data_IF_772240738422
#
_entry.id   IF_772240738422
#
_cell.length_a   1.000
_cell.length_b   1.000
_cell.length_c   1.000
_cell.angle_alpha   90.00
_cell.angle_beta   90.00
_cell.angle_gamma   90.00
#
_symmetry.space_group_name_H-M   'P 1'
#
loop_
_entity.id
_entity.type
_entity.pdbx_description
1 polymer ?
#
# COMPACT_ATOMS: atom_id res chain seq x y z
N UNK A 1 1.11 -20.65 27.92
CA UNK A 1 0.36 -18.89 27.49
C UNK A 1 0.67 -18.08 28.89
N UNK A 2 1.65 -17.06 29.01
CA UNK A 2 1.76 -16.78 29.90
C UNK A 2 0.29 -15.07 29.84
N UNK A 3 -0.11 -14.80 30.90
CA UNK A 3 -0.90 -13.80 31.47
C UNK A 3 -0.53 -12.64 30.65
N UNK A 4 0.79 -12.74 30.08
CA UNK A 4 0.79 -11.00 28.77
C UNK A 4 0.36 -11.18 27.54
N UNK A 5 -0.05 -12.47 27.29
CA UNK A 5 -1.39 -12.72 26.04
C UNK A 5 -2.78 -12.57 25.88
N UNK A 6 -3.17 -12.53 26.97
CA UNK A 6 -4.68 -12.17 27.36
C UNK A 6 -5.17 -10.76 27.31
N UNK A 7 -4.34 -9.64 27.46
CA UNK A 7 -4.90 -8.50 27.28
C UNK A 7 -4.40 -8.12 26.23
N UNK A 8 -4.21 -8.52 25.08
CA UNK A 8 -3.85 -8.45 23.76
C UNK A 8 -4.39 -8.96 22.67
N UNK A 9 -5.31 -10.03 22.92
CA UNK A 9 -6.24 -10.88 22.04
C UNK A 9 -7.03 -9.85 21.47
N UNK A 10 -7.77 -9.27 22.51
CA UNK A 10 -8.82 -8.59 21.89
C UNK A 10 -8.31 -6.67 21.27
N UNK A 11 -7.13 -6.70 21.13
CA UNK A 11 -6.13 -5.56 21.00
C UNK A 11 -4.89 -5.38 19.75
N UNK A 12 -5.24 -6.46 18.76
CA UNK A 12 -4.40 -6.89 18.09
C UNK A 12 -3.91 -5.65 16.65
N UNK A 13 -4.70 -5.10 16.65
CA UNK A 13 -4.90 -3.78 15.88
C UNK A 13 -4.82 -2.38 16.56
N UNK A 14 -4.32 -2.56 17.55
CA UNK A 14 -3.64 -1.82 18.29
C UNK A 14 -2.50 -0.91 17.95
N UNK A 15 -2.39 0.42 17.62
CA UNK A 15 -0.71 0.69 17.61
C UNK A 15 0.48 0.28 18.08
N UNK A 16 -0.03 0.66 19.89
CA UNK A 16 1.19 0.21 20.62
C UNK A 16 1.29 -1.27 21.01
N UNK A 17 0.92 -2.58 20.25
CA UNK A 17 0.84 -4.12 20.23
C UNK A 17 2.07 -3.69 20.29
N UNK A 18 2.63 -4.85 21.26
CA UNK A 18 4.36 -5.24 21.38
C UNK A 18 5.11 -5.92 20.44
N UNK A 19 6.08 -5.49 19.80
CA UNK A 19 6.72 -6.52 18.83
C UNK A 19 6.62 -7.69 18.38
N UNK A 20 6.98 -8.50 20.13
CA UNK A 20 7.08 -9.56 20.25
C UNK A 20 5.76 -10.41 20.32
N UNK A 21 4.48 -9.67 20.80
CA UNK A 21 3.44 -10.57 20.52
C UNK A 21 2.74 -10.51 19.39
N UNK A 22 3.42 -8.91 18.32
CA UNK A 22 2.83 -9.21 16.54
C UNK A 22 3.36 -10.23 16.29
N UNK A 23 4.46 -10.72 16.52
CA UNK A 23 5.72 -11.48 15.56
C UNK A 23 4.96 -12.89 16.20
N UNK A 24 4.53 -12.65 17.34
CA UNK A 24 4.21 -14.30 17.49
C UNK A 24 2.66 -14.85 17.00
N UNK A 25 2.16 -13.87 16.65
CA UNK A 25 0.56 -13.99 16.51
C UNK A 25 0.88 -13.85 14.80
N UNK A 26 1.99 -13.48 14.14
CA UNK A 26 1.80 -13.86 12.63
C UNK A 26 2.51 -15.02 12.48
N UNK A 27 3.07 -15.43 13.33
CA UNK A 27 3.77 -17.11 12.95
C UNK A 27 2.98 -18.08 13.76
N UNK A 28 2.02 -18.18 14.85
CA UNK A 28 1.45 -19.15 15.31
C UNK A 28 -0.31 -19.29 15.66
N UNK A 29 -0.70 -17.73 15.68
CA UNK A 29 -1.78 -17.25 15.85
C UNK A 29 -3.04 -17.82 15.33
N UNK A 30 -4.31 -18.10 15.62
CA UNK A 30 -5.29 -18.33 14.65
C UNK A 30 -5.65 -16.98 13.50
N UNK A 31 -6.28 -17.83 12.54
CA UNK A 31 -6.85 -17.36 11.17
C UNK A 31 -7.40 -15.95 11.67
N UNK A 32 -8.32 -15.59 13.03
CA UNK A 32 -8.82 -14.82 13.43
C UNK A 32 -7.99 -13.68 13.53
N UNK A 33 -6.87 -14.44 14.63
CA UNK A 33 -5.69 -13.34 15.46
C UNK A 33 -5.08 -12.71 14.39
N UNK A 34 -5.13 -13.33 13.10
CA UNK A 34 -3.99 -12.83 12.10
C UNK A 34 -4.71 -12.04 11.22
N UNK A 35 -6.08 -12.15 11.11
CA UNK A 35 -6.95 -11.02 10.13
C UNK A 35 -7.13 -10.03 11.08
N UNK A 36 -7.31 -9.82 12.40
CA UNK A 36 -7.12 -8.74 13.24
C UNK A 36 -5.83 -8.33 13.55
N UNK A 37 -4.92 -8.28 13.68
CA UNK A 37 -3.20 -8.22 13.28
C UNK A 37 -3.10 -7.31 12.36
N UNK A 38 -3.74 -7.84 10.59
CA UNK A 38 -3.23 -6.99 9.61
C UNK A 38 -3.94 -5.55 9.65
N UNK A 39 -4.81 -5.60 10.57
CA UNK A 39 -5.50 -4.25 10.60
C UNK A 39 -4.60 -3.39 11.67
N UNK A 40 -3.39 -3.99 12.20
CA UNK A 40 -2.53 -3.11 12.38
C UNK A 40 -1.62 -2.27 11.95
N UNK A 41 -1.67 -1.05 11.76
CA UNK A 41 -0.90 0.05 10.86
C UNK A 41 0.78 0.23 11.34
N UNK A 42 0.93 -0.10 12.54
CA UNK A 42 2.36 0.06 13.19
C UNK A 42 2.57 -0.84 13.16
N UNK A 43 2.77 -1.88 12.63
CA UNK A 43 3.19 -3.40 12.47
C UNK A 43 4.81 -2.95 11.98
N UNK A 44 5.64 -3.62 12.31
CA UNK A 44 6.83 -3.99 11.89
C UNK A 44 7.59 -4.51 11.00
N UNK A 45 8.42 -4.04 10.04
CA UNK A 45 8.49 -4.57 8.42
C UNK A 45 8.85 -6.54 8.77
N UNK A 46 9.17 -6.56 9.42
CA UNK A 46 9.68 -8.12 9.93
C UNK A 46 8.67 -9.22 10.36
N UNK A 47 7.24 -8.25 10.97
CA UNK A 47 6.22 -8.70 11.17
C UNK A 47 5.22 -8.65 9.50
N UNK A 48 4.90 -7.51 8.93
CA UNK A 48 4.64 -7.44 7.99
C UNK A 48 5.16 -8.96 6.53
N UNK A 49 6.66 -9.12 6.50
CA UNK A 49 7.28 -9.87 5.17
C UNK A 49 7.10 -11.16 6.22
N UNK A 50 6.50 -11.48 7.61
CA UNK A 50 5.97 -12.88 7.99
C UNK A 50 4.72 -13.38 7.24
N UNK A 51 3.71 -12.31 7.34
CA UNK A 51 2.78 -12.38 6.78
C UNK A 51 2.57 -12.19 5.74
N UNK A 52 2.96 -11.73 5.11
CA UNK A 52 3.01 -12.29 3.46
C UNK A 52 3.59 -13.33 2.79
N UNK A 53 4.73 -13.81 3.40
CA UNK A 53 4.90 -15.22 3.17
C UNK A 53 4.40 -16.43 3.54
N UNK A 54 3.29 -16.55 4.47
CA UNK A 54 2.59 -17.25 4.78
C UNK A 54 1.85 -17.68 3.54
N UNK A 55 1.22 -18.58 3.56
CA UNK A 55 0.42 -19.46 2.69
C UNK A 55 -0.99 -19.10 2.72
N UNK A 56 -1.20 -17.93 2.63
CA UNK A 56 -2.58 -17.42 3.32
C UNK A 56 -2.72 -16.38 2.67
N UNK A 57 -3.13 -16.14 1.86
CA UNK A 57 -3.42 -15.10 0.27
C UNK A 57 -4.60 -14.25 1.21
N UNK A 58 -5.57 -14.57 1.50
CA UNK A 58 -6.74 -13.91 2.26
C UNK A 58 -6.16 -13.10 3.46
N UNK A 59 -5.36 -13.47 4.21
CA UNK A 59 -4.61 -12.46 5.51
C UNK A 59 -3.75 -11.66 4.83
N UNK A 60 -2.59 -11.94 4.09
CA UNK A 60 -2.26 -10.98 3.61
C UNK A 60 -2.79 -10.03 2.80
N UNK A 61 -3.92 -9.99 2.25
CA UNK A 61 -4.39 -9.14 1.02
C UNK A 61 -4.62 -7.95 1.92
N UNK A 62 -5.26 -8.31 3.04
CA UNK A 62 -5.76 -7.43 4.26
C UNK A 62 -4.71 -6.22 4.56
N UNK A 63 -3.49 -6.51 4.13
CA UNK A 63 -1.95 -5.59 4.03
C UNK A 63 -2.35 -4.14 3.14
N UNK A 64 -3.34 -4.52 2.32
CA UNK A 64 -3.52 -3.89 1.06
C UNK A 64 -4.26 -2.27 1.59
N UNK A 65 -5.17 -2.80 2.89
CA UNK A 65 -6.09 -1.47 3.59
C UNK A 65 -5.27 -0.93 4.24
N UNK A 66 -3.99 -0.79 4.45
CA UNK A 66 -3.23 -0.08 5.27
C UNK A 66 -2.12 0.68 4.40
N UNK A 67 -3.03 2.23 3.95
CA UNK A 67 -2.20 3.25 3.28
C UNK A 67 -0.99 3.48 3.70
N UNK A 68 -0.58 3.20 4.15
CA UNK A 68 0.95 3.50 5.34
C UNK A 68 1.70 2.16 5.17
N UNK A 69 1.36 1.36 4.68
CA UNK A 69 2.44 0.16 4.06
C UNK A 69 3.15 0.38 3.18
N UNK A 70 4.86 0.01 3.59
CA UNK A 70 5.60 0.55 3.05
C UNK A 70 5.86 0.11 1.35
N UNK A 71 6.30 0.84 0.66
CA UNK A 71 6.10 0.47 -0.82
C UNK A 71 6.74 -1.10 -1.72
N UNK A 72 8.08 -0.93 -1.08
CA UNK A 72 8.68 -2.58 -1.04
C UNK A 72 7.74 -3.55 -0.66
N UNK A 73 6.66 -3.76 0.26
CA UNK A 73 5.72 -4.59 0.75
C UNK A 73 4.51 -4.35 -0.10
N UNK A 74 4.41 -3.61 -0.09
CA UNK A 74 2.92 -3.08 -1.72
C UNK A 74 3.62 -3.75 -2.81
N UNK A 75 4.71 -4.13 -3.34
CA UNK A 75 5.30 -4.78 -4.28
C UNK A 75 5.58 -6.02 -4.40
N UNK A 76 6.38 -6.46 -2.83
CA UNK A 76 6.24 -7.83 -2.40
C UNK A 76 4.61 -8.76 -2.30
N UNK A 77 3.58 -7.92 -2.12
CA UNK A 77 1.92 -8.66 -1.73
C UNK A 77 2.02 -8.38 -3.52
N UNK A 78 2.14 -7.84 -4.39
CA UNK A 78 1.31 -7.42 -5.56
C UNK A 78 2.21 -8.99 -6.57
N UNK A 79 3.64 -9.23 -6.12
CA UNK A 79 4.32 -10.68 -6.70
C UNK A 79 3.60 -11.54 -6.20
N UNK A 80 3.43 -11.55 -4.90
CA UNK A 80 2.70 -12.92 -3.71
C UNK A 80 1.42 -13.08 -4.48
N UNK A 81 0.86 -12.53 -4.76
CA UNK A 81 -0.69 -12.54 -4.30
C UNK A 81 -1.37 -12.42 -6.39
N UNK A 82 0.03 -12.32 -7.19
CA UNK A 82 -0.90 -11.96 -8.57
C UNK A 82 -1.71 -10.65 -8.68
N UNK A 83 -1.69 -9.84 -7.65
CA UNK A 83 -2.46 -8.70 -7.76
C UNK A 83 -2.57 -8.22 -9.30
N UNK A 84 -3.87 -7.92 -9.57
CA UNK A 84 -4.10 -6.94 -11.08
C UNK A 84 -3.08 -5.65 -10.63
N UNK A 85 -2.84 -5.50 -12.11
CA UNK A 85 -1.91 -4.03 -11.86
C UNK A 85 -2.14 -2.60 -11.50
N UNK A 86 -3.98 -2.57 -11.55
CA UNK A 86 -4.79 -1.83 -11.33
C UNK A 86 -4.92 -1.38 -9.70
N UNK A 87 -5.09 -2.61 -9.13
CA UNK A 87 -5.07 -2.49 -7.43
C UNK A 87 -3.50 -2.16 -6.86
N UNK A 88 -2.24 -3.28 -7.44
CA UNK A 88 -1.49 -2.58 -6.83
C UNK A 88 -0.71 -1.18 -6.92
N UNK A 89 -0.91 -0.47 -8.47
CA UNK A 89 -0.54 0.70 -8.32
C UNK A 89 -1.38 1.93 -7.92
N UNK A 90 -2.42 1.56 -7.83
CA UNK A 90 -3.95 2.25 -7.24
C UNK A 90 -3.67 2.19 -5.70
N UNK A 91 -2.32 1.49 -4.88
CA UNK A 91 -2.15 1.51 -3.78
C UNK A 91 -1.47 3.41 -3.50
N UNK A 92 -1.64 3.86 -2.11
CA UNK A 92 -0.97 4.97 -1.89
C UNK A 92 0.54 4.94 -2.09
N UNK A 93 0.76 4.36 -1.73
CA UNK A 93 2.16 3.79 -1.28
C UNK A 93 2.67 2.99 -2.87
N UNK A 94 2.30 2.45 -3.24
CA UNK A 94 2.92 2.33 -4.58
C UNK A 94 4.11 2.71 -5.21
N UNK A 95 4.84 1.91 -5.57
CA UNK A 95 6.29 2.73 -6.33
C UNK A 95 6.06 3.61 -7.74
N UNK A 96 6.79 4.82 -7.32
CA UNK A 96 6.59 5.61 -8.44
C UNK A 96 6.72 5.01 -9.57
N UNK A 97 7.84 3.90 -10.11
CA UNK A 97 7.85 3.26 -11.62
C UNK A 97 6.39 2.40 -11.41
N UNK A 98 6.03 1.81 -10.82
CA UNK A 98 4.54 0.96 -10.90
C UNK A 98 3.22 2.47 -11.10
N UNK A 99 3.19 3.73 -10.40
CA UNK A 99 2.12 4.48 -10.83
C UNK A 99 2.33 5.05 -12.39
N UNK A 100 3.63 5.00 -12.59
CA UNK A 100 3.87 5.96 -14.33
C UNK A 100 3.12 4.84 -15.13
N UNK A 101 3.20 3.54 -15.28
CA UNK A 101 2.85 2.60 -16.03
C UNK A 101 1.36 2.75 -16.39
N UNK A 102 0.58 3.26 -15.06
CA UNK A 102 -0.87 3.11 -15.46
C UNK A 102 -1.58 4.40 -16.02
N UNK A 103 -2.79 3.87 -16.71
CA UNK A 103 -3.70 4.85 -17.01
C UNK A 103 -3.98 6.15 -16.20
N UNK A 104 -4.02 7.07 -15.91
CA UNK A 104 -4.35 7.96 -14.96
C UNK A 104 -5.57 8.40 -14.52
N UNK A 105 -6.64 7.64 -15.24
CA UNK A 105 -7.76 7.58 -14.53
C UNK A 105 -8.10 6.69 -13.43
N UNK A 106 -7.29 5.13 -13.99
CA UNK A 106 -7.70 4.11 -12.84
C UNK A 106 -6.58 4.50 -11.69
N UNK A 107 -6.14 6.03 -11.49
CA UNK A 107 -5.35 5.87 -9.95
C UNK A 107 -6.32 6.37 -9.13
N UNK A 108 -6.40 6.09 -7.96
CA UNK A 108 -7.27 6.67 -6.74
C UNK A 108 -6.59 7.85 -6.40
N UNK A 109 -7.13 9.19 -6.08
CA UNK A 109 -7.05 10.31 -5.77
C UNK A 109 -5.85 10.72 -4.75
N UNK A 110 -5.83 9.15 -3.84
CA UNK A 110 -5.44 9.07 -3.09
C UNK A 110 -3.42 8.86 -3.57
N UNK A 111 -3.44 8.08 -4.26
CA UNK A 111 -2.31 7.72 -5.23
C UNK A 111 -1.61 8.36 -6.10
N UNK A 112 -2.83 9.14 -6.40
CA UNK A 112 -2.62 10.35 -7.43
C UNK A 112 -1.84 11.70 -6.56
N UNK A 113 -2.75 12.09 -5.29
CA UNK A 113 -1.79 12.99 -4.56
C UNK A 113 -0.12 12.65 -3.73
N UNK A 114 -0.21 11.31 -3.57
CA UNK A 114 1.24 10.96 -2.94
C UNK A 114 1.88 10.76 -3.71
N UNK A 115 1.80 10.56 -5.49
CA UNK A 115 2.60 10.69 -6.44
C UNK A 115 3.08 12.12 -6.65
N UNK A 116 2.14 13.47 -6.27
CA UNK A 116 2.15 14.50 -6.74
C UNK A 116 3.59 14.98 -5.43
N UNK A 117 3.40 14.97 -4.48
CA UNK A 117 3.88 15.23 -3.50
C UNK A 117 5.35 14.27 -3.42
N UNK A 118 5.90 13.21 -4.10
CA UNK A 118 7.01 12.57 -4.16
C UNK A 118 7.64 13.42 -5.41
N UNK A 119 6.84 14.02 -6.61
CA UNK A 119 7.56 14.53 -7.52
C UNK A 119 7.50 15.92 -7.31
N UNK A 120 6.94 16.19 -6.36
CA UNK A 120 7.06 17.85 -6.05
C UNK A 120 6.31 18.82 -6.94
N UNK A 121 4.94 17.80 -7.24
CA UNK A 121 4.40 18.85 -8.44
C UNK A 121 3.40 20.37 -7.88
N UNK A 122 3.97 21.06 -8.02
CA UNK A 122 3.26 22.25 -8.32
C UNK A 122 1.47 22.35 -7.96
N UNK A 123 1.04 22.83 -7.36
CA UNK A 123 -0.76 22.80 -7.99
C UNK A 123 -0.96 23.07 -9.29
N UNK A 124 -0.11 24.30 -10.20
CA UNK A 124 -0.23 24.33 -11.51
C UNK A 124 -0.30 22.82 -12.12
N UNK A 125 0.99 22.28 -12.11
CA UNK A 125 1.20 21.17 -12.47
C UNK A 125 0.10 20.06 -11.59
N UNK A 126 -0.79 19.60 -10.74
CA UNK A 126 -1.70 19.17 -10.25
C UNK A 126 -2.99 19.19 -11.05
N UNK A 127 -3.34 20.68 -11.19
CA UNK A 127 -4.13 21.07 -12.04
C UNK A 127 -4.64 20.73 -13.90
N UNK A 128 -2.87 20.48 -14.11
CA UNK A 128 -2.82 20.30 -15.44
C UNK A 128 -2.84 18.60 -15.74
N UNK A 129 -2.75 18.24 -14.93
CA UNK A 129 -3.00 16.58 -14.80
C UNK A 129 -4.26 15.95 -14.51
N UNK A 130 -5.02 16.88 -13.70
CA UNK A 130 -6.41 16.69 -13.54
C UNK A 130 -7.39 17.13 -14.74
N UNK A 131 -6.83 18.16 -15.48
CA UNK A 131 -7.68 18.40 -16.93
C UNK A 131 -7.16 17.49 -17.82
N UNK A 132 -5.83 16.65 -17.98
CA UNK A 132 -5.75 15.97 -19.03
C UNK A 132 -6.55 14.28 -18.18
N UNK A 133 -6.94 13.94 -17.34
CA UNK A 133 -7.42 12.82 -16.94
C UNK A 133 -9.23 12.98 -17.65
N UNK A 134 -9.73 14.39 -17.32
CA UNK A 134 -10.87 15.38 -17.62
C UNK A 134 -11.14 14.87 -18.87
N UNK A 135 -10.08 14.65 -20.03
CA UNK A 135 -9.82 14.17 -21.42
C UNK A 135 -9.88 13.63 -21.45
N UNK A 136 -9.08 12.71 -21.02
CA UNK A 136 -8.80 11.29 -21.59
C UNK A 136 -7.79 10.42 -20.04
N UNK A 137 -8.63 9.73 -19.59
CA UNK A 137 -8.29 9.03 -18.45
C UNK A 137 -7.22 7.88 -19.05
N UNK A 138 -7.64 7.46 -20.10
CA UNK A 138 -6.40 6.26 -21.01
C UNK A 138 -5.44 6.70 -20.78
N UNK A 139 -4.74 7.42 -21.13
CA UNK A 139 -3.51 7.71 -20.74
C UNK A 139 -2.16 7.50 -19.65
N UNK A 140 -1.41 6.25 -20.31
CA UNK A 140 -0.27 6.29 -18.99
C UNK A 140 -0.13 7.60 -18.55
N UNK A 141 0.49 7.52 -17.04
CA UNK A 141 0.48 8.80 -16.51
C UNK A 141 2.04 9.42 -16.52
N UNK A 142 2.75 8.04 -17.12
CA UNK A 142 4.32 8.83 -17.71
C UNK A 142 3.98 10.02 -19.09
N UNK A 143 3.23 9.69 -19.96
CA UNK A 143 2.59 10.58 -20.94
C UNK A 143 2.30 11.66 -20.34
N UNK A 144 0.70 11.27 -19.59
CA UNK A 144 0.46 12.82 -18.93
C UNK A 144 1.49 13.78 -18.01
N UNK A 145 2.42 12.85 -17.33
CA UNK A 145 3.27 13.60 -16.41
C UNK A 145 4.64 14.37 -17.27
N UNK A 146 5.14 13.86 -18.05
CA UNK A 146 5.91 14.34 -19.34
C UNK A 146 5.48 15.36 -19.48
N UNK A 147 4.10 15.57 -20.54
CA UNK A 147 4.15 17.10 -21.00
C UNK A 147 3.73 17.57 -20.34
N UNK A 148 3.21 17.78 -18.85
CA UNK A 148 3.09 18.77 -17.68
C UNK A 148 4.33 19.21 -17.12
N UNK A 149 5.53 18.47 -17.34
CA UNK A 149 6.74 18.69 -16.60
C UNK A 149 7.47 17.73 -17.88
N UNK A 150 7.99 18.91 -19.08
CA UNK A 150 9.49 18.23 -19.95
C UNK A 150 10.68 18.24 -19.14
N UNK A 151 11.35 17.14 -19.24
CA UNK A 151 12.55 16.88 -18.74
C UNK A 151 13.32 17.96 -19.97
N UNK A 152 13.65 19.18 -19.18
CA UNK A 152 14.90 19.55 -20.16
C UNK A 152 14.67 20.09 -21.62
N UNK A 153 13.60 21.29 -22.09
CA UNK A 153 14.48 21.33 -23.22
C UNK A 153 15.83 22.25 -23.48
#
# INVERSE_FOLDING_TARGET
MSERWQGWAARLDHPDLPPPIAAAVARRGTTEERHALVANRALSHDVLLTIITTNEPEIASGLLLNYDLPAEMVDVLAERLALPEEVASGHPNASLARKMRQPVGELTGLALHRFFLAVRASETQQRQVHEAIDQDGGQALTTVWGAVRPVGS
#
